data_IF_949710504817
#
_entry.id   IF_949710504817
#
_cell.length_a   1.000
_cell.length_b   1.000
_cell.length_c   1.000
_cell.angle_alpha   90.00
_cell.angle_beta   90.00
_cell.angle_gamma   90.00
#
_symmetry.space_group_name_H-M   'P 1'
#
loop_
_entity.id
_entity.type
_entity.pdbx_description
1 polymer ?
#
# COMPACT_ATOMS: atom_id res chain seq x y z
N UNK A 1 -13.73 -11.46 -10.60
CA UNK A 1 -13.87 -10.23 -11.27
C UNK A 1 -11.78 -10.39 -11.04
N UNK A 2 -11.34 -9.78 -11.46
CA UNK A 2 -9.97 -9.48 -11.44
C UNK A 2 -9.67 -7.88 -10.96
N UNK A 3 -9.10 -7.37 -9.97
CA UNK A 3 -8.84 -6.77 -9.78
C UNK A 3 -8.06 -6.12 -10.63
N UNK A 4 -7.24 -5.05 -11.32
CA UNK A 4 -6.02 -4.23 -11.63
C UNK A 4 -6.05 -3.90 -10.61
N UNK A 5 -4.84 -3.85 -9.44
CA UNK A 5 -3.93 -2.82 -8.86
C UNK A 5 -3.27 -2.36 -8.93
N UNK A 6 -2.81 -2.29 -10.43
CA UNK A 6 -1.90 -1.00 -10.58
C UNK A 6 -0.63 -1.29 -10.30
N UNK A 7 -0.16 -1.95 -9.70
CA UNK A 7 0.64 -2.25 -9.04
C UNK A 7 2.27 -1.23 -9.94
N UNK A 8 2.66 -1.53 -11.08
CA UNK A 8 3.42 -1.06 -11.77
C UNK A 8 3.09 0.13 -11.64
N UNK A 9 2.42 1.20 -11.38
CA UNK A 9 2.24 2.85 -11.19
C UNK A 9 2.16 2.72 -9.77
N UNK A 10 2.19 1.98 -8.58
CA UNK A 10 2.79 2.11 -7.45
C UNK A 10 4.19 1.95 -7.05
N UNK A 11 4.94 0.80 -8.04
CA UNK A 11 6.56 1.02 -8.42
C UNK A 11 7.25 2.20 -9.14
N UNK A 12 6.03 2.85 -9.94
CA UNK A 12 6.63 4.30 -10.37
C UNK A 12 6.58 5.09 -9.41
N UNK A 13 5.74 5.33 -8.67
CA UNK A 13 5.13 6.76 -8.14
C UNK A 13 6.22 6.34 -6.88
N UNK A 14 6.57 5.13 -5.84
CA UNK A 14 7.60 4.68 -4.66
C UNK A 14 8.79 5.48 -5.42
N UNK A 15 9.73 4.71 -6.86
CA UNK A 15 10.54 5.58 -7.18
C UNK A 15 10.52 6.86 -7.52
N UNK A 16 10.23 7.55 -7.93
CA UNK A 16 9.68 8.91 -8.61
C UNK A 16 9.93 9.84 -6.85
N UNK A 17 9.59 9.43 -5.86
CA UNK A 17 9.45 10.01 -4.57
C UNK A 17 10.86 9.39 -4.01
N UNK A 18 11.18 8.50 -4.16
CA UNK A 18 12.48 7.67 -3.69
C UNK A 18 12.10 7.49 -1.91
N UNK A 19 10.36 6.77 -2.17
CA UNK A 19 10.13 6.55 -0.68
C UNK A 19 11.05 5.07 -0.14
N UNK A 20 11.27 4.92 1.14
CA UNK A 20 12.01 3.70 1.84
C UNK A 20 11.32 3.24 2.87
N UNK A 21 10.53 3.92 3.15
CA UNK A 21 9.23 3.00 4.29
C UNK A 21 7.68 3.09 3.25
N UNK A 22 7.32 2.30 2.87
CA UNK A 22 5.92 1.98 2.21
C UNK A 22 4.74 1.39 3.43
N UNK A 23 3.89 2.14 3.39
CA UNK A 23 2.67 0.81 4.23
C UNK A 23 1.33 1.18 2.98
N UNK A 24 0.93 -0.54 3.03
CA UNK A 24 -0.08 -0.77 2.25
C UNK A 24 -1.25 -1.49 3.34
N UNK A 25 -2.42 -0.67 2.41
CA UNK A 25 -3.62 -1.00 3.44
C UNK A 25 -4.39 -1.36 2.35
N UNK A 26 -5.19 -2.59 2.47
CA UNK A 26 -5.55 -3.36 1.67
C UNK A 26 -7.41 -4.28 2.64
N UNK A 27 -8.28 -3.83 1.76
CA UNK A 27 -9.33 -4.67 1.69
C UNK A 27 -9.60 -6.15 2.05
N UNK A 28 -10.39 -6.70 2.89
CA UNK A 28 -10.64 -7.62 3.63
C UNK A 28 -10.15 -9.29 2.50
N UNK A 29 -11.02 -8.64 1.25
CA UNK A 29 -10.98 -9.40 -0.42
C UNK A 29 -9.31 -9.33 -0.70
N UNK A 30 -8.58 -8.77 -0.55
CA UNK A 30 -7.18 -8.41 -0.65
C UNK A 30 -6.15 -8.89 0.24
N UNK A 31 -6.36 -9.54 1.43
CA UNK A 31 -5.62 -9.35 2.93
C UNK A 31 -5.35 -11.28 2.25
N UNK A 32 -5.55 -12.08 1.45
CA UNK A 32 -5.06 -13.11 1.17
C UNK A 32 -3.87 -13.00 -0.29
N UNK A 33 -3.94 -12.00 -0.69
CA UNK A 33 -2.79 -11.31 -1.70
C UNK A 33 -2.15 -10.68 -1.24
N UNK A 34 -2.49 -10.09 -0.45
CA UNK A 34 -1.09 -8.94 0.50
C UNK A 34 0.58 -9.63 0.51
N UNK A 35 1.04 -10.85 0.50
CA UNK A 35 2.40 -11.17 0.30
C UNK A 35 2.75 -10.64 -0.64
N UNK A 36 2.27 -11.54 -1.97
CA UNK A 36 2.38 -11.33 -3.21
C UNK A 36 2.75 -9.72 -3.73
N UNK A 37 1.63 -8.77 -2.95
CA UNK A 37 1.97 -7.68 -3.24
C UNK A 37 3.68 -6.78 -2.38
N UNK A 38 3.60 -7.30 -1.36
CA UNK A 38 4.43 -6.61 -0.94
C UNK A 38 5.61 -7.11 -1.43
N UNK A 39 5.95 -8.72 -1.74
CA UNK A 39 7.25 -9.11 -2.32
C UNK A 39 7.44 -8.68 -3.82
N UNK A 40 6.48 -7.90 -4.66
CA UNK A 40 6.52 -7.68 -5.66
C UNK A 40 7.33 -5.99 -5.84
N UNK A 41 6.50 -5.10 -4.76
CA UNK A 41 6.59 -3.77 -4.35
C UNK A 41 8.21 -3.70 -3.77
N UNK A 42 8.97 -4.46 -2.97
CA UNK A 42 10.01 -4.99 -2.17
C UNK A 42 10.98 -5.03 -2.98
N UNK A 43 11.09 -6.18 -4.04
CA UNK A 43 11.41 -6.21 -5.41
C UNK A 43 12.48 -5.48 -6.15
N UNK A 44 10.58 -4.68 -6.62
CA UNK A 44 10.74 -4.12 -7.65
C UNK A 44 11.43 -2.41 -7.12
N UNK A 45 11.56 -2.24 -6.10
CA UNK A 45 11.52 -0.74 -5.63
C UNK A 45 12.55 -0.71 -4.19
N UNK A 46 13.15 -1.98 -3.72
CA UNK A 46 14.25 -1.82 -2.88
C UNK A 46 13.29 -1.14 -1.36
N UNK A 47 12.16 -0.47 -1.26
CA UNK A 47 12.10 0.11 -0.03
C UNK A 47 10.93 -0.73 0.72
N UNK A 48 11.12 -0.59 2.25
CA UNK A 48 10.26 -1.86 3.26
C UNK A 48 9.05 -1.60 3.20
N UNK A 49 8.51 -2.58 2.44
CA UNK A 49 7.11 -2.26 2.40
C UNK A 49 6.12 -2.97 3.75
N UNK A 50 5.28 -2.42 4.40
CA UNK A 50 4.60 -2.94 5.61
C UNK A 50 2.90 -2.66 5.17
N UNK A 51 2.28 -3.64 5.61
CA UNK A 51 0.95 -4.29 5.39
C UNK A 51 0.02 -3.46 6.97
N UNK A 52 -0.33 -2.78 6.64
CA UNK A 52 -1.71 -2.05 8.05
C UNK A 52 -2.64 -3.29 8.24
N UNK A 53 -2.20 -4.48 8.76
CA UNK A 53 -3.18 -4.84 9.55
C UNK A 53 -4.48 -4.73 10.53
N UNK A 54 -4.65 -3.31 10.65
CA UNK A 54 -6.13 -3.02 12.08
C UNK A 54 -6.91 -3.05 11.14
N UNK A 55 -8.14 -3.24 11.63
CA UNK A 55 -9.15 -2.83 11.39
C UNK A 55 -9.24 -1.97 10.51
N UNK A 56 -9.88 -1.21 9.66
CA UNK A 56 -9.59 0.37 8.98
C UNK A 56 -11.17 0.83 9.39
N UNK A 57 -11.74 0.98 10.20
CA UNK A 57 -13.31 1.49 10.11
C UNK A 57 -13.15 2.69 9.32
N UNK A 58 -12.30 3.00 8.57
CA UNK A 58 -12.81 4.73 7.63
C UNK A 58 -11.41 5.53 7.51
N UNK A 59 -12.04 6.62 6.80
CA UNK A 59 -10.41 7.48 6.59
C UNK A 59 -10.02 8.24 8.12
N UNK A 60 -10.88 8.01 8.94
CA UNK A 60 -10.07 8.73 10.15
C UNK A 60 -8.92 8.09 11.25
N UNK A 61 -8.84 6.86 10.82
CA UNK A 61 -7.75 6.18 11.35
C UNK A 61 -6.55 5.48 10.48
N UNK A 62 -6.09 6.98 9.81
CA UNK A 62 -4.48 6.91 9.46
C UNK A 62 -3.41 6.65 10.90
N UNK A 63 -2.83 5.85 10.73
CA UNK A 63 -1.80 5.24 11.82
C UNK A 63 -1.09 6.81 11.67
N UNK A 64 -1.01 7.79 12.66
CA UNK A 64 0.53 8.46 12.49
C UNK A 64 2.01 7.73 12.65
N UNK A 65 2.12 6.81 11.97
CA UNK A 65 3.32 6.16 11.64
C UNK A 65 4.34 7.20 11.26
N UNK A 66 5.17 7.80 12.44
CA UNK A 66 6.11 8.55 12.06
C UNK A 66 7.15 7.66 11.05
N UNK A 67 7.90 8.26 9.98
CA UNK A 67 9.05 7.27 8.98
C UNK A 67 8.24 6.78 7.80
N UNK A 68 7.20 6.61 7.70
CA UNK A 68 6.22 6.52 6.26
C UNK A 68 6.27 7.29 5.44
N UNK A 69 7.29 7.10 4.34
CA UNK A 69 7.49 7.89 3.57
C UNK A 69 5.76 7.74 2.24
N UNK A 70 5.11 7.11 1.77
CA UNK A 70 4.38 7.02 1.25
C UNK A 70 3.21 5.27 1.68
N UNK A 71 2.13 6.24 1.60
CA UNK A 71 0.76 4.97 2.19
C UNK A 71 -0.21 4.93 0.60
N UNK A 72 -0.52 3.85 0.36
CA UNK A 72 -0.73 3.14 -0.69
C UNK A 72 -1.91 2.51 -0.42
N UNK A 73 -3.38 2.42 -0.60
CA UNK A 73 -4.69 2.65 -0.23
C UNK A 73 -5.41 1.60 -1.33
N UNK A 74 -5.86 0.32 -1.38
CA UNK A 74 -6.62 0.09 -2.43
C UNK A 74 -7.97 -0.26 -1.91
N UNK A 75 -8.82 -0.13 -3.01
CA UNK A 75 -10.55 -0.39 -2.40
C UNK A 75 -11.23 0.60 -2.03
N UNK A 76 -10.41 2.02 -1.65
CA UNK A 76 -11.11 2.90 -1.35
C UNK A 76 -11.07 4.11 -2.91
N UNK A 77 -12.12 4.51 -2.91
CA UNK A 77 -12.14 5.88 -3.92
C UNK A 77 -11.79 7.10 -2.84
N UNK A 78 -10.82 7.60 -3.75
CA UNK A 78 -10.94 9.20 -3.08
C UNK A 78 -11.83 9.74 -2.42
N UNK A 79 -11.85 10.30 -0.96
CA UNK A 79 -12.82 10.78 -0.94
C UNK A 79 -12.71 12.15 -1.27
N UNK A 80 -13.32 12.97 -1.73
CA UNK A 80 -13.37 13.96 -2.41
C UNK A 80 -13.65 14.65 -1.64
#
# INVERSE_FOLDING_TARGET
>A
MNYDLELDRVVSEIRKIKARTVLVQLPDGLKPRAGNIVDRLKRDTGADVFIWQSSCYGACDTPEIKGIDLLVQWGHSKWK
#
